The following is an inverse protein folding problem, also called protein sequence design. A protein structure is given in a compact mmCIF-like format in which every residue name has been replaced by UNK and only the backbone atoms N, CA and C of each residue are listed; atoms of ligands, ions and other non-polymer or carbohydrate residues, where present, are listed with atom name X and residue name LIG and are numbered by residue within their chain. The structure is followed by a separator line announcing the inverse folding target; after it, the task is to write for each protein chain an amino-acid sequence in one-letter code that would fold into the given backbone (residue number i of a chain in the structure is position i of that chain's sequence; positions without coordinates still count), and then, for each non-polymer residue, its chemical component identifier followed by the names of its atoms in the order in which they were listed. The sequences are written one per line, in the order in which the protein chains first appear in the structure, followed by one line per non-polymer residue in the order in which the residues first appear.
data_IF_493534527374
#
_entry.id   IF_493534527374
#
_cell.length_a   1.000
_cell.length_b   1.000
_cell.length_c   1.000
_cell.angle_alpha   90.00
_cell.angle_beta   90.00
_cell.angle_gamma   90.00
#
_symmetry.space_group_name_H-M   'P 1'
#
loop_
_entity.id
_entity.type
_entity.pdbx_description
1 polymer ?
#
# COMPACT_ATOMS: atom_id res chain seq x y z
N UNK A 1 -5.55 7.09 -12.61
CA UNK A 1 -4.55 6.53 -11.51
C UNK A 1 -3.41 7.99 -11.10
N UNK A 2 -2.55 8.48 -11.81
CA UNK A 2 -1.84 9.62 -11.57
C UNK A 2 -2.30 10.89 -11.48
N UNK A 3 -3.81 10.94 -12.35
CA UNK A 3 -4.74 12.29 -11.80
C UNK A 3 -5.26 12.62 -11.14
N UNK A 4 -5.88 11.31 -10.46
CA UNK A 4 -6.67 11.43 -8.85
C UNK A 4 -5.47 11.69 -7.99
N UNK A 5 -3.99 11.08 -7.86
CA UNK A 5 -2.94 10.99 -6.91
C UNK A 5 -2.66 12.97 -6.92
N UNK A 6 -2.44 13.05 -8.15
CA UNK A 6 -2.18 14.52 -8.18
C UNK A 6 -3.14 15.51 -7.18
N UNK A 7 -4.63 14.98 -8.01
CA UNK A 7 -5.14 15.74 -7.20
C UNK A 7 -5.76 16.00 -5.76
N UNK A 8 -5.45 14.71 -5.01
CA UNK A 8 -5.89 14.39 -3.89
C UNK A 8 -4.39 14.89 -3.06
N UNK A 9 -3.23 15.20 -3.49
CA UNK A 9 -1.85 15.64 -2.99
C UNK A 9 -2.09 17.32 -2.92
N UNK A 10 -3.01 18.10 -3.55
CA UNK A 10 -2.93 19.21 -3.75
C UNK A 10 -4.20 19.52 -3.37
N UNK A 11 -5.58 19.34 -3.71
CA UNK A 11 -7.04 19.69 -3.35
C UNK A 11 -7.08 18.73 -2.00
N UNK A 12 -8.17 19.61 -1.56
CA UNK A 12 -9.31 19.30 -0.48
C UNK A 12 -10.51 18.46 -1.18
N UNK A 13 -10.57 17.09 -0.59
CA UNK A 13 -11.70 16.04 -1.38
C UNK A 13 -13.22 16.68 -1.04
N UNK A 14 -13.50 17.32 0.02
CA UNK A 14 -14.39 18.39 0.04
C UNK A 14 -15.11 19.88 0.09
N UNK A 15 -13.93 20.56 0.06
CA UNK A 15 -13.71 21.88 -0.49
C UNK A 15 -12.77 22.40 -1.49
N UNK A 16 -12.47 21.53 -2.43
CA UNK A 16 -12.07 21.63 -3.58
C UNK A 16 -12.90 21.64 -4.87
N UNK A 17 -13.77 22.89 -5.63
CA UNK A 17 -14.86 22.97 -6.32
C UNK A 17 -13.64 22.55 -7.88
N UNK A 18 -14.42 21.41 -8.39
CA UNK A 18 -14.62 21.35 -9.70
C UNK A 18 -15.62 21.39 -10.78
N UNK A 19 -15.26 22.57 -12.23
CA UNK A 19 -16.31 22.91 -12.87
C UNK A 19 -15.70 22.25 -14.25
N UNK A 20 -16.89 21.95 -14.38
CA UNK A 20 -16.47 21.45 -16.08
C UNK A 20 -16.54 22.22 -17.42
N UNK A 21 -15.78 22.92 -18.26
CA UNK A 21 -15.83 23.03 -18.76
C UNK A 21 -16.30 22.41 -20.49
N UNK A 22 -16.33 23.47 -21.46
CA UNK A 22 -16.92 22.65 -22.72
C UNK A 22 -16.19 21.60 -23.32
N UNK A 23 -15.05 22.12 -23.02
CA UNK A 23 -13.71 21.05 -23.65
C UNK A 23 -13.85 19.83 -22.71
N UNK A 24 -14.05 19.73 -21.44
CA UNK A 24 -13.88 18.78 -20.08
C UNK A 24 -15.49 18.18 -20.95
N UNK A 25 -16.40 18.23 -20.97
CA UNK A 25 -17.50 17.36 -21.99
C UNK A 25 -17.24 17.17 -22.78
N UNK A 26 -16.41 17.55 -23.96
CA UNK A 26 -16.78 17.09 -25.42
C UNK A 26 -15.72 16.32 -25.30
N UNK A 27 -14.71 15.70 -24.40
CA UNK A 27 -13.23 14.94 -24.87
C UNK A 27 -13.06 13.92 -25.66
N UNK A 28 -15.02 13.14 -25.12
CA UNK A 28 -15.12 11.90 -25.66
C UNK A 28 -13.87 10.20 -25.02
N UNK A 29 -14.72 9.30 -25.81
CA UNK A 29 -14.69 8.13 -25.17
C UNK A 29 -15.37 7.57 -23.67
N UNK A 30 -14.65 7.31 -22.51
CA UNK A 30 -15.19 7.03 -21.59
C UNK A 30 -15.58 8.15 -20.93
N UNK A 31 -17.04 8.44 -20.26
CA UNK A 31 -17.55 9.19 -19.70
C UNK A 31 -18.40 9.33 -18.55
N UNK A 32 -18.28 9.77 -17.56
CA UNK A 32 -19.52 10.42 -16.81
C UNK A 32 -20.53 10.99 -17.18
N UNK A 33 -20.78 11.46 -18.31
CA UNK A 33 -21.87 12.15 -19.01
C UNK A 33 -22.12 13.33 -17.83
N UNK A 34 -20.42 14.25 -17.47
CA UNK A 34 -20.73 15.51 -17.43
C UNK A 34 -20.90 16.32 -18.73
N UNK A 35 -21.93 17.77 -17.89
CA UNK A 35 -21.98 18.52 -19.20
C UNK A 35 -21.20 19.86 -18.60
N UNK A 36 -20.80 20.66 -19.79
CA UNK A 36 -20.85 22.08 -19.37
C UNK A 36 -21.16 22.88 -18.51
N UNK A 37 -20.39 23.37 -17.25
CA UNK A 37 -21.07 24.06 -16.42
C UNK A 37 -21.51 23.35 -14.95
N UNK A 38 -21.34 22.15 -15.22
CA UNK A 38 -21.27 21.35 -14.27
C UNK A 38 -20.24 21.23 -13.29
N UNK A 39 -20.71 21.82 -11.73
CA UNK A 39 -19.89 22.00 -10.37
C UNK A 39 -20.17 20.96 -9.79
N UNK A 40 -18.74 20.34 -8.72
CA UNK A 40 -19.17 19.42 -7.63
C UNK A 40 -17.74 19.51 -7.11
N UNK A 41 -17.42 18.71 -5.82
CA UNK A 41 -16.47 18.74 -4.72
C UNK A 41 -15.53 17.57 -5.31
N UNK A 42 -13.97 17.72 -4.96
CA UNK A 42 -13.64 17.09 -5.41
C UNK A 42 -13.46 15.76 -5.37
N UNK A 43 -14.22 15.04 -4.49
CA UNK A 43 -14.54 14.15 -4.13
C UNK A 43 -15.59 13.28 -4.74
N UNK A 44 -16.33 13.69 -5.70
CA UNK A 44 -17.54 13.28 -6.45
C UNK A 44 -16.78 13.70 -7.88
N UNK A 45 -15.53 14.41 -8.11
CA UNK A 45 -15.58 14.19 -9.54
C UNK A 45 -14.14 13.76 -9.37
N UNK A 46 -13.54 13.09 -8.48
CA UNK A 46 -12.91 11.93 -7.94
C UNK A 46 -13.70 9.97 -8.86
N UNK A 47 -14.45 10.17 -7.90
CA UNK A 47 -15.78 9.40 -8.18
C UNK A 47 -15.99 9.19 -9.82
N UNK A 48 -16.14 10.34 -10.43
CA UNK A 48 -16.53 9.97 -11.71
C UNK A 48 -15.47 9.97 -12.80
N UNK A 49 -14.46 10.09 -12.16
CA UNK A 49 -12.92 9.95 -12.68
C UNK A 49 -12.99 8.43 -12.52
N UNK A 50 -12.75 8.04 -11.61
CA UNK A 50 -12.31 6.51 -11.00
C UNK A 50 -13.16 5.52 -10.97
N UNK A 51 -14.24 5.64 -11.20
CA UNK A 51 -15.34 4.44 -11.18
C UNK A 51 -15.40 4.02 -12.74
N UNK A 52 -16.28 5.14 -13.68
CA UNK A 52 -16.74 5.02 -14.79
C UNK A 52 -15.80 5.39 -15.94
N UNK A 53 -14.55 5.59 -15.07
CA UNK A 53 -13.22 5.49 -15.94
C UNK A 53 -13.36 7.31 -17.10
N UNK A 54 -14.00 8.16 -16.49
CA UNK A 54 -14.43 9.19 -17.24
C UNK A 54 -13.77 10.42 -17.60
N UNK A 55 -13.24 10.18 -18.80
CA UNK A 55 -12.06 11.04 -19.20
C UNK A 55 -12.67 13.25 -19.05
N UNK A 56 -13.72 13.29 -19.01
CA UNK A 56 -14.39 14.59 -19.13
C UNK A 56 -14.13 14.85 -17.57
N UNK A 57 -14.32 14.00 -16.25
CA UNK A 57 -13.82 14.13 -15.08
C UNK A 57 -12.50 14.64 -14.83
N UNK A 58 -11.41 13.43 -15.60
CA UNK A 58 -10.08 13.70 -15.63
C UNK A 58 -9.82 14.90 -16.15
N UNK A 59 -10.40 15.58 -17.30
CA UNK A 59 -9.79 16.95 -18.04
C UNK A 59 -10.43 17.65 -16.97
N UNK A 60 -11.65 17.76 -16.49
CA UNK A 60 -12.12 18.98 -15.69
C UNK A 60 -11.09 19.03 -14.30
N UNK A 61 -10.75 18.35 -13.89
CA UNK A 61 -10.01 17.84 -12.77
C UNK A 61 -9.12 18.58 -13.00
N UNK A 62 -7.51 18.25 -14.12
CA UNK A 62 -6.80 19.40 -14.59
C UNK A 62 -6.96 21.09 -14.81
N UNK A 63 -7.82 20.99 -15.83
CA UNK A 63 -8.33 22.68 -15.91
C UNK A 63 -8.80 23.24 -14.55
N UNK A 64 -9.50 22.73 -13.43
CA UNK A 64 -9.89 23.35 -12.30
C UNK A 64 -9.32 23.46 -11.31
N UNK A 65 -7.72 22.70 -11.25
CA UNK A 65 -6.92 22.83 -10.40
C UNK A 65 -5.44 23.02 -10.27
N UNK A 66 -5.17 23.05 -11.70
CA UNK A 66 -3.96 23.44 -12.54
C UNK A 66 -3.30 24.81 -11.93
N UNK A 67 -4.03 25.86 -11.69
CA UNK A 67 -3.64 27.19 -11.48
C UNK A 67 -3.22 27.22 -9.86
N UNK A 68 -4.02 26.12 -9.25
CA UNK A 68 -3.34 25.98 -7.73
C UNK A 68 -1.94 25.29 -7.70
N UNK A 69 -2.44 24.00 -8.54
CA UNK A 69 -1.41 23.06 -8.33
C UNK A 69 -0.22 23.81 -8.69
N UNK A 70 -0.23 24.41 -9.77
CA UNK A 70 0.88 25.29 -10.33
C UNK A 70 1.82 26.30 -9.58
N UNK A 71 1.06 26.89 -8.48
CA UNK A 71 1.66 27.93 -7.58
C UNK A 71 1.83 27.25 -6.17
N UNK A 72 1.50 26.32 -6.14
CA UNK A 72 1.97 25.41 -4.78
C UNK A 72 3.44 24.90 -5.18
N UNK A 73 3.48 24.44 -6.30
CA UNK A 73 4.92 24.08 -7.29
C UNK A 73 5.70 25.13 -6.98
N UNK A 74 5.85 26.12 -7.22
CA UNK A 74 6.69 27.78 -7.51
C UNK A 74 6.90 27.89 -5.90
N UNK A 75 5.98 27.67 -5.40
CA UNK A 75 6.20 27.91 -3.21
C UNK A 75 7.03 27.21 -2.93
N UNK A 76 7.15 26.15 -3.40
CA UNK A 76 7.97 24.62 -2.79
C UNK A 76 9.26 25.01 -3.51
N UNK A 77 9.34 25.41 -4.68
CA UNK A 77 10.75 26.23 -5.48
C UNK A 77 11.10 25.29 -6.65
N UNK A 78 9.88 24.81 -6.96
CA UNK A 78 10.04 24.22 -8.36
C UNK A 78 10.32 24.93 -9.76
N UNK A 79 11.60 24.65 -10.07
CA UNK A 79 11.77 25.21 -11.45
C UNK A 79 10.77 24.83 -12.60
N UNK A 80 11.01 25.96 -13.10
CA UNK A 80 9.96 25.68 -14.91
C UNK A 80 9.12 25.17 -15.27
N UNK A 81 7.70 25.15 -13.99
CA UNK A 81 6.81 25.57 -13.76
C UNK A 81 5.64 25.64 -14.77
N UNK A 82 4.98 25.43 -15.75
CA UNK A 82 4.18 26.13 -16.39
C UNK A 82 3.32 27.32 -15.94
N UNK A 83 3.37 28.24 -16.89
CA UNK A 83 2.02 29.24 -16.75
C UNK A 83 0.57 29.07 -16.82
N UNK A 84 0.18 27.99 -17.70
CA UNK A 84 -1.24 27.57 -17.38
C UNK A 84 -1.27 26.64 -16.96
N UNK A 85 -2.60 26.51 -16.41
CA UNK A 85 -2.72 25.58 -15.33
C UNK A 85 -2.88 23.87 -15.74
N UNK A 86 -3.44 23.97 -16.44
CA UNK A 86 -3.48 22.78 -17.55
C UNK A 86 -2.33 21.85 -17.36
N UNK A 87 -1.28 22.68 -18.29
CA UNK A 87 -0.11 22.19 -18.44
C UNK A 87 0.63 21.72 -16.96
N UNK A 88 0.83 23.14 -15.82
CA UNK A 88 1.10 23.45 -14.42
C UNK A 88 0.26 21.57 -14.24
N UNK A 89 -0.42 21.51 -14.15
CA UNK A 89 -1.26 19.85 -13.81
C UNK A 89 -0.87 18.84 -14.43
N UNK A 90 -0.28 18.87 -15.44
CA UNK A 90 0.49 17.73 -16.22
C UNK A 90 1.85 17.89 -15.89
N UNK A 91 2.44 18.96 -15.86
CA UNK A 91 4.09 18.64 -15.22
C UNK A 91 4.15 17.98 -13.77
N UNK A 92 2.96 18.69 -13.00
CA UNK A 92 2.81 18.01 -11.82
C UNK A 92 2.81 16.61 -11.99
N UNK A 93 2.04 15.63 -12.19
CA UNK A 93 1.98 14.57 -12.86
C UNK A 93 3.11 13.89 -13.01
N UNK A 94 3.96 14.46 -13.94
CA UNK A 94 4.95 14.15 -14.55
C UNK A 94 6.20 14.19 -13.52
N UNK A 95 6.52 15.29 -12.34
CA UNK A 95 7.11 15.16 -11.12
C UNK A 95 7.02 14.56 -10.49
N UNK A 96 5.65 14.03 -10.03
CA UNK A 96 5.20 13.01 -8.96
C UNK A 96 5.53 11.63 -9.79
N UNK A 97 5.68 11.35 -10.93
CA UNK A 97 6.15 10.33 -11.32
C UNK A 97 7.78 9.85 -11.51
N UNK A 98 8.69 11.29 -11.55
CA UNK A 98 9.94 11.06 -11.19
C UNK A 98 10.23 10.78 -9.58
N UNK A 99 9.48 11.52 -8.82
CA UNK A 99 9.97 11.69 -7.26
C UNK A 99 9.46 10.33 -6.70
N UNK A 100 8.51 9.43 -7.42
CA UNK A 100 8.06 7.68 -6.94
C UNK A 100 8.56 7.00 -7.95
N UNK A 101 10.34 7.34 -8.72
CA UNK A 101 10.71 6.25 -9.58
C UNK A 101 10.70 5.93 -10.72
N UNK A 102 9.16 6.48 -11.20
CA UNK A 102 8.82 5.78 -12.69
C UNK A 102 9.75 6.20 -13.46
N UNK A 103 10.71 5.79 -13.64
CA UNK A 103 11.76 6.20 -14.86
C UNK A 103 11.67 5.31 -16.05
N UNK A 104 10.53 5.03 -16.13
CA UNK A 104 9.91 4.77 -17.54
C UNK A 104 7.89 5.26 -17.78
N UNK A 105 7.77 6.43 -17.55
CA UNK A 105 6.93 6.59 -17.30
C UNK A 105 6.60 8.07 -17.93
N UNK A 106 5.47 8.59 -18.74
CA UNK A 106 5.61 10.20 -19.44
C UNK A 106 4.58 10.05 -19.60
N UNK A 107 3.70 10.97 -18.93
CA UNK A 107 2.19 11.46 -18.65
C UNK A 107 2.07 13.05 -20.05
N UNK A 108 1.32 13.02 -20.56
CA UNK A 108 1.06 14.00 -21.51
C UNK A 108 -0.46 14.92 -21.32
N UNK A 109 -1.33 14.07 -20.90
CA UNK A 109 -2.43 14.60 -20.40
C UNK A 109 -3.42 13.69 -19.22
N UNK A 110 -4.46 14.21 -18.59
CA UNK A 110 -4.60 13.54 -17.29
C UNK A 110 -5.84 12.51 -17.75
N UNK A 111 -6.52 12.10 -19.04
CA UNK A 111 -7.22 10.95 -19.14
C UNK A 111 -6.59 10.05 -20.05
N UNK A 112 -5.35 9.88 -20.55
CA UNK A 112 -4.21 8.71 -20.86
C UNK A 112 -5.16 8.31 -22.28
N UNK A 113 -5.51 9.14 -23.14
CA UNK A 113 -6.33 9.16 -24.63
C UNK A 113 -4.56 9.26 -25.20
N UNK A 114 -4.47 8.66 -26.60
CA UNK A 114 -3.42 8.57 -26.80
C UNK A 114 -3.64 8.51 -28.67
N UNK A 115 -4.10 8.39 -29.21
CA UNK A 115 -4.76 8.92 -30.71
C UNK A 115 -5.26 10.59 -31.25
N UNK A 116 -5.29 10.90 -32.47
CA UNK A 116 -5.87 11.64 -32.39
C UNK A 116 -4.97 13.02 -32.47
N UNK A 117 -5.41 13.56 -31.87
CA UNK A 117 -4.74 15.03 -30.98
C UNK A 117 -4.62 15.13 -29.89
N UNK A 118 -4.57 13.86 -28.94
CA UNK A 118 -3.75 13.33 -27.94
C UNK A 118 -2.52 12.49 -28.12
N UNK A 119 -2.07 12.52 -29.30
CA UNK A 119 -0.87 11.63 -29.80
C UNK A 119 0.16 12.10 -29.38
N UNK A 120 1.16 11.52 -28.62
CA UNK A 120 2.16 11.63 -28.19
C UNK A 120 3.12 10.75 -27.76
N UNK A 121 4.34 11.27 -27.11
CA UNK A 121 4.98 10.12 -26.30
C UNK A 121 4.41 9.67 -25.05
N UNK A 122 3.45 9.08 -24.76
CA UNK A 122 2.26 8.75 -23.68
C UNK A 122 3.09 7.24 -23.23
N UNK A 123 3.62 6.95 -21.99
CA UNK A 123 3.87 5.57 -22.10
C UNK A 123 4.18 5.64 -20.63
N UNK A 124 3.90 3.92 -20.02
CA UNK A 124 4.23 3.18 -18.70
C UNK A 124 4.80 2.06 -18.77
N UNK A 125 5.39 1.21 -17.82
CA UNK A 125 5.69 0.14 -17.62
C UNK A 125 4.89 -0.62 -16.47
N UNK A 126 4.84 -1.87 -15.95
CA UNK A 126 4.04 -2.29 -15.13
C UNK A 126 4.37 -1.92 -13.81
N UNK A 127 6.13 -2.16 -13.60
CA UNK A 127 6.53 -1.73 -12.36
C UNK A 127 6.56 -0.41 -11.59
N UNK A 128 6.38 0.75 -12.50
CA UNK A 128 5.89 2.09 -12.24
C UNK A 128 4.71 2.21 -12.72
N UNK A 129 3.66 1.88 -12.88
CA UNK A 129 1.97 1.44 -12.41
C UNK A 129 1.78 1.02 -11.21
N UNK A 130 3.06 -0.29 -10.87
CA UNK A 130 2.62 -0.38 -9.73
C UNK A 130 3.31 0.24 -8.52
N UNK A 131 4.21 1.25 -8.60
CA UNK A 131 4.69 1.97 -7.52
C UNK A 131 3.43 3.22 -7.43
N UNK A 132 2.89 3.46 -8.57
CA UNK A 132 1.93 4.55 -8.64
C UNK A 132 0.70 3.59 -7.72
N UNK A 133 0.34 3.01 -8.19
CA UNK A 133 -0.85 2.33 -7.19
C UNK A 133 -0.82 1.89 -6.01
N UNK A 134 0.75 1.50 -5.39
CA UNK A 134 0.87 1.32 -3.94
C UNK A 134 0.96 3.14 -3.24
N UNK A 135 1.24 3.70 -4.07
CA UNK A 135 1.52 5.54 -3.17
C UNK A 135 -0.04 5.76 -3.39
N UNK A 136 -0.98 5.40 -4.34
CA UNK A 136 -2.16 6.01 -4.63
C UNK A 136 -2.95 5.34 -2.84
N UNK A 137 -3.18 3.97 -3.11
CA UNK A 137 -3.59 3.49 -2.43
C UNK A 137 -3.44 3.45 -0.89
N UNK A 138 -2.37 4.68 -0.08
CA UNK A 138 -2.22 5.30 0.86
C UNK A 138 -3.45 5.89 1.31
N UNK A 139 -4.09 7.14 0.32
CA UNK A 139 -5.02 7.40 0.52
C UNK A 139 -6.54 6.70 0.82
N UNK A 140 -7.03 6.99 2.10
CA UNK A 140 -7.90 6.57 2.22
C UNK A 140 -9.37 6.67 1.65
N UNK A 141 -9.74 7.77 1.52
CA UNK A 141 -10.34 8.27 0.06
C UNK A 141 -10.34 7.50 -1.30
N UNK A 142 -9.14 7.71 -2.08
CA UNK A 142 -8.61 6.70 -3.44
C UNK A 142 -9.10 5.54 -3.12
N UNK A 143 -8.83 4.82 -1.61
CA UNK A 143 -9.54 3.16 -1.76
C UNK A 143 -10.36 3.11 -1.58
N UNK A 144 -11.17 4.06 -0.92
CA UNK A 144 -12.95 3.87 -0.99
C UNK A 144 -13.36 4.35 -1.99
N UNK A 145 -13.12 4.97 -3.09
CA UNK A 145 -13.45 5.27 -4.29
C UNK A 145 -13.39 4.17 -4.99
N UNK A 146 -12.17 3.98 -5.75
CA UNK A 146 -11.84 2.40 -6.16
C UNK A 146 -12.36 1.23 -5.74
N UNK A 147 -12.44 0.80 -4.48
CA UNK A 147 -13.61 -0.42 -3.74
C UNK A 147 -14.96 -0.07 -4.51
N UNK A 148 -15.56 1.26 -4.72
CA UNK A 148 -17.04 0.93 -5.20
C UNK A 148 -17.05 0.83 -6.30
N UNK A 149 -18.13 -0.64 -6.11
CA UNK A 149 -18.52 -1.36 -7.49
C UNK A 149 -19.82 -0.32 -8.19
N UNK A 150 -20.40 0.12 -7.38
CA UNK A 150 -22.00 1.15 -7.77
C UNK A 150 -21.81 2.43 -6.95
N UNK A 151 -22.34 3.46 -7.59
CA UNK A 151 -23.09 4.45 -6.38
C UNK A 151 -23.74 5.63 -7.31
N UNK A 152 -24.48 6.37 -6.58
CA UNK A 152 -24.42 7.58 -6.87
C UNK A 152 -23.91 8.78 -6.81
N UNK A 153 -23.99 9.89 -7.80
CA UNK A 153 -23.46 11.35 -6.95
C UNK A 153 -24.02 12.48 -7.43
N UNK A 154 -24.33 13.47 -6.70
CA UNK A 154 -25.20 14.92 -7.00
C UNK A 154 -24.08 15.83 -7.77
N UNK A 155 -23.87 16.40 -8.82
CA UNK A 155 -23.56 17.63 -9.23
C UNK A 155 -24.79 18.46 -9.53
N UNK A 156 -23.74 19.59 -9.46
CA UNK A 156 -25.02 20.97 -9.56
C UNK A 156 -24.75 21.39 -10.77
N UNK A 157 -26.10 21.53 -11.52
CA UNK A 157 -26.05 21.41 -12.84
C UNK A 157 -27.07 23.02 -13.16
N UNK A 158 -26.94 23.92 -13.97
CA UNK A 158 -28.19 25.05 -13.93
C UNK A 158 -28.20 25.42 -12.42
N UNK A 159 -27.69 25.69 -11.67
CA UNK A 159 -28.65 25.49 -10.14
C UNK A 159 -29.12 24.48 -9.38
N UNK A 160 -29.05 23.39 -10.25
CA UNK A 160 -30.43 22.28 -9.52
C UNK A 160 -29.47 20.98 -9.00
N UNK A 161 -29.60 20.07 -8.20
CA UNK A 161 -28.96 18.85 -8.38
C UNK A 161 -29.34 17.86 -9.11
N UNK A 162 -28.30 17.50 -9.70
CA UNK A 162 -28.65 16.45 -10.73
C UNK A 162 -27.70 15.17 -10.03
N UNK A 163 -28.69 13.59 -10.15
CA UNK A 163 -27.93 12.72 -9.65
C UNK A 163 -27.36 12.34 -11.13
N UNK A 164 -25.90 11.85 -10.95
CA UNK A 164 -25.03 10.96 -12.46
C UNK A 164 -24.83 9.04 -11.05
N UNK A 165 -25.45 8.12 -11.70
CA UNK A 165 -25.40 7.14 -11.58
C UNK A 165 -23.80 6.77 -11.77
N UNK A 166 -22.98 5.71 -11.58
CA UNK A 166 -21.62 5.26 -11.12
C UNK A 166 -21.55 3.89 -11.33
N UNK A 167 -21.20 3.32 -11.85
CA UNK A 167 -20.75 1.87 -12.28
C UNK A 167 -19.40 1.64 -12.99
N UNK A 168 -18.73 0.55 -11.60
CA UNK A 168 -17.26 0.36 -12.06
C UNK A 168 -17.20 -0.03 -12.98
N UNK A 169 -15.79 0.02 -13.70
CA UNK A 169 -15.29 -0.84 -15.50
C UNK A 169 -14.59 -1.95 -14.67
N UNK A 170 -13.98 -2.34 -13.40
CA UNK A 170 -13.51 -3.00 -12.13
C UNK A 170 -14.79 -4.31 -12.04
N UNK A 171 -14.80 -5.57 -13.03
CA UNK A 171 -15.68 -6.60 -12.96
C UNK A 171 -14.95 -7.33 -11.62
N UNK A 172 -13.59 -7.42 -11.29
CA UNK A 172 -13.63 -8.20 -10.13
C UNK A 172 -13.99 -7.39 -8.57
N UNK A 173 -14.09 -6.09 -8.65
CA UNK A 173 -15.17 -6.22 -7.25
C UNK A 173 -16.17 -6.93 -7.08
N UNK A 174 -17.00 -7.47 -7.62
CA UNK A 174 -18.14 -8.12 -7.92
C UNK A 174 -17.79 -10.32 -7.65
N UNK A 175 -16.55 -10.46 -8.32
CA UNK A 175 -16.50 -11.26 -8.79
C UNK A 175 -15.21 -12.45 -8.23
N UNK A 176 -14.14 -11.61 -7.66
CA UNK A 176 -12.78 -12.06 -6.67
C UNK A 176 -12.91 -11.49 -5.43
N UNK A 177 -12.71 -12.64 -4.92
CA UNK A 177 -12.80 -12.81 -3.35
C UNK A 177 -11.39 -11.73 -3.23
N UNK A 178 -11.84 -10.40 -1.90
CA UNK A 178 -10.44 -9.84 -1.77
C UNK A 178 -10.31 -8.70 -3.01
N UNK A 179 -10.94 -8.52 -3.62
CA UNK A 179 -10.73 -7.37 -5.36
C UNK A 179 -11.44 -5.88 -4.03
N UNK A 180 -10.17 -5.19 -4.27
CA UNK A 180 -10.32 -4.04 -3.82
C UNK A 180 -10.05 -2.46 -4.72
N UNK A 181 -10.32 -3.22 -6.03
CA UNK A 181 -10.17 -2.05 -7.22
C UNK A 181 -8.72 -2.30 -8.03
N UNK A 182 -8.41 -1.35 -8.75
CA UNK A 182 -7.70 0.10 -8.78
C UNK A 182 -8.58 0.68 -10.07
N UNK A 183 -8.66 -0.01 -11.06
CA UNK A 183 -8.40 1.22 -12.52
C UNK A 183 -8.26 0.02 -13.94
N UNK A 184 -9.24 -0.18 -14.75
CA UNK A 184 -9.41 -0.78 -16.46
C UNK A 184 -8.53 0.47 -17.24
N UNK A 185 -8.33 0.00 -17.78
CA UNK A 185 -7.49 1.23 -19.11
C UNK A 185 -7.59 0.59 -20.85
N UNK A 186 -8.12 0.84 -21.73
CA UNK A 186 -8.23 0.63 -22.98
C UNK A 186 -8.07 1.45 -24.13
N UNK A 187 -7.04 1.37 -25.19
CA UNK A 187 -6.70 2.38 -26.17
C UNK A 187 -6.40 1.64 -27.19
N UNK A 188 -6.69 1.95 -28.69
CA UNK A 188 -6.30 0.80 -29.50
C UNK A 188 -4.63 0.63 -29.66
N UNK A 189 -3.86 1.53 -29.06
CA UNK A 189 -2.69 1.38 -28.89
C UNK A 189 -2.17 0.56 -27.82
N UNK A 190 -2.86 0.57 -26.60
CA UNK A 190 -2.19 -0.21 -25.43
C UNK A 190 -2.40 -1.41 -25.26
N UNK A 191 -4.34 -1.51 -25.70
CA UNK A 191 -4.38 -3.33 -25.27
C UNK A 191 -5.73 -3.21 -24.39
N UNK A 192 -5.95 -3.87 -24.12
CA UNK A 192 -6.67 -4.32 -22.33
C UNK A 192 -5.51 -4.17 -21.22
N UNK A 193 -5.34 -2.86 -20.62
CA UNK A 193 -4.72 -2.72 -19.17
C UNK A 193 -5.80 -2.97 -18.37
N UNK A 194 -4.98 -3.24 -17.26
CA UNK A 194 -5.93 -3.16 -15.40
C UNK A 194 -4.37 -3.11 -14.62
N UNK A 195 -4.74 -2.16 -13.45
CA UNK A 195 -4.20 -2.40 -12.11
C UNK A 195 -5.28 -2.50 -11.48
N UNK A 196 -4.86 -3.84 -11.12
CA UNK A 196 -5.83 -4.96 -9.87
C UNK A 196 -5.39 -4.59 -8.53
N UNK A 197 -6.07 -3.99 -7.65
CA UNK A 197 -5.70 -4.56 -5.99
C UNK A 197 -6.51 -5.71 -5.62
N UNK A 198 -6.24 -6.59 -4.36
CA UNK A 198 -6.79 -7.33 -3.71
C UNK A 198 -6.21 -7.79 -2.29
N UNK A 199 -6.94 -7.15 -1.26
CA UNK A 199 -6.69 -7.85 0.02
C UNK A 199 -7.33 -8.89 0.68
N UNK A 200 -6.49 -9.92 0.96
CA UNK A 200 -6.61 -11.45 1.95
C UNK A 200 -6.57 -11.28 3.38
N UNK A 201 -7.13 -10.99 4.24
CA UNK A 201 -6.72 -10.91 5.59
C UNK A 201 -5.55 -10.04 5.63
N UNK A 202 -5.29 -8.90 5.27
CA UNK A 202 -4.51 -7.91 5.19
C UNK A 202 -2.90 -8.04 4.85
N UNK A 203 -3.57 -9.59 3.80
CA UNK A 203 -2.50 -9.16 2.48
C UNK A 203 -2.51 -8.64 1.42
N UNK A 204 -2.45 -7.31 1.16
CA UNK A 204 -2.78 -6.67 -0.11
C UNK A 204 -1.43 -6.60 -0.81
N UNK A 205 -2.38 -7.42 -2.15
CA UNK A 205 -1.49 -7.91 -3.74
C UNK A 205 -1.61 -6.64 -4.66
N UNK A 206 -0.84 -5.92 -5.78
CA UNK A 206 -0.92 -5.74 -7.04
C UNK A 206 -1.01 -6.76 -8.17
N UNK A 207 -1.53 -6.86 -8.97
CA UNK A 207 -1.78 -7.16 -9.79
C UNK A 207 -1.51 -5.90 -11.34
N UNK A 208 -0.68 -5.87 -11.93
CA UNK A 208 -0.69 -4.83 -12.79
C UNK A 208 -0.68 -5.95 -14.90
N UNK A 209 -1.58 -5.52 -15.28
CA UNK A 209 -1.37 -6.28 -16.59
C UNK A 209 -1.87 -5.37 -17.67
N UNK A 210 -1.36 -5.57 -18.52
CA UNK A 210 -0.67 -4.89 -19.96
C UNK A 210 -0.74 -5.36 -20.78
N UNK A 211 -1.87 -4.95 -21.95
CA UNK A 211 -1.74 -5.00 -23.12
C UNK A 211 -2.18 -6.72 -23.22
N UNK A 212 -3.74 -6.94 -22.69
CA UNK A 212 -4.18 -8.71 -22.71
C UNK A 212 -4.92 -8.77 -23.95
N UNK A 213 -5.11 -9.55 -24.65
CA UNK A 213 -5.84 -10.03 -25.64
C UNK A 213 -7.09 -9.05 -25.98
N UNK A 214 -7.77 -9.56 -24.94
CA UNK A 214 -9.18 -8.82 -24.92
C UNK A 214 -8.97 -8.33 -23.41
N UNK A 215 -10.70 -7.46 -23.09
CA UNK A 215 -10.75 -6.83 -22.38
C UNK A 215 -11.23 -7.88 -21.10
N UNK A 216 -12.03 -8.62 -21.24
CA UNK A 216 -12.21 -9.82 -20.45
C UNK A 216 -10.82 -11.01 -19.61
N UNK A 217 -9.80 -10.89 -21.07
CA UNK A 217 -8.73 -11.74 -20.25
C UNK A 217 -7.58 -11.03 -19.85
N UNK A 218 -7.96 -9.62 -19.62
CA UNK A 218 -6.89 -8.92 -17.79
C UNK A 218 -7.33 -8.98 -17.00
N UNK A 219 -8.70 -9.41 -16.78
CA UNK A 219 -9.16 -9.98 -15.30
C UNK A 219 -8.87 -11.12 -14.99
N UNK A 220 -9.06 -12.14 -16.00
CA UNK A 220 -8.51 -13.47 -15.94
C UNK A 220 -6.68 -13.72 -15.49
N UNK A 221 -6.30 -12.74 -15.93
CA UNK A 221 -4.54 -12.53 -16.18
C UNK A 221 -4.08 -11.89 -14.39
N UNK A 222 -5.23 -11.06 -14.04
CA UNK A 222 -5.05 -10.59 -12.71
C UNK A 222 -5.50 -11.77 -11.93
N UNK A 223 -6.24 -12.42 -11.54
CA UNK A 223 -7.00 -13.51 -10.91
C UNK A 223 -5.99 -14.77 -10.68
N UNK A 224 -5.22 -14.77 -11.90
CA UNK A 224 -3.84 -15.71 -11.71
C UNK A 224 -3.06 -15.42 -11.45
N UNK A 225 -2.62 -14.41 -11.49
CA UNK A 225 -1.36 -13.58 -10.75
C UNK A 225 -1.32 -13.27 -8.98
N UNK A 226 -3.19 -12.79 -8.98
CA UNK A 226 -3.39 -13.30 -7.28
C UNK A 226 -3.43 -14.19 -6.92
N UNK A 227 -4.29 -15.43 -7.44
CA UNK A 227 -3.71 -16.56 -7.07
C UNK A 227 -2.56 -17.43 -6.66
N UNK A 228 -1.80 -17.34 -8.08
CA UNK A 228 -0.33 -18.15 -7.68
C UNK A 228 0.24 -17.13 -6.42
N UNK A 229 0.05 -15.95 -6.31
CA UNK A 229 0.63 -15.30 -4.84
C UNK A 229 -0.32 -16.03 -4.09
N UNK A 230 -1.44 -15.88 -3.28
CA UNK A 230 -2.14 -16.18 -2.23
C UNK A 230 -2.06 -17.92 -2.11
N UNK A 231 -1.90 -18.49 -2.76
CA UNK A 231 -1.80 -20.21 -3.04
C UNK A 231 -0.20 -20.48 -2.60
N UNK A 232 1.22 -19.58 -2.81
CA UNK A 232 1.99 -20.15 -2.52
C UNK A 232 2.51 -19.04 -1.17
N UNK A 233 1.61 -18.29 -0.17
CA UNK A 233 1.59 -17.63 0.76
C UNK A 233 1.54 -18.87 1.58
N UNK A 234 1.75 -18.87 2.59
CA UNK A 234 1.64 -19.79 3.87
C UNK A 234 1.78 -19.52 5.16
N UNK A 235 1.15 -19.10 6.74
CA UNK A 235 0.93 -18.96 7.91
C UNK A 235 2.38 -19.59 8.18
N UNK A 236 3.58 -18.92 8.53
CA UNK A 236 4.81 -19.17 9.26
C UNK A 236 4.93 -19.50 10.68
N UNK A 237 4.87 -20.00 11.82
CA UNK A 237 5.17 -19.76 13.00
C UNK A 237 6.50 -19.36 13.77
N UNK A 238 6.76 -18.33 14.10
CA UNK A 238 7.70 -17.85 14.68
C UNK A 238 8.55 -18.79 15.76
N UNK A 239 7.68 -19.74 16.05
CA UNK A 239 8.65 -20.82 16.88
C UNK A 239 8.56 -22.15 16.64
N UNK A 240 9.57 -22.79 16.41
CA UNK A 240 9.85 -24.22 15.48
C UNK A 240 10.22 -25.01 16.60
N UNK A 241 10.62 -24.65 17.66
CA UNK A 241 10.97 -25.16 18.79
C UNK A 241 10.40 -26.71 19.51
N UNK A 242 10.94 -27.85 19.61
CA UNK A 242 10.46 -28.97 20.27
C UNK A 242 10.91 -29.37 21.69
N UNK A 243 11.42 -28.18 22.31
CA UNK A 243 11.87 -28.35 23.33
C UNK A 243 10.88 -26.95 24.75
N UNK A 244 10.24 -27.39 25.68
CA UNK A 244 9.70 -26.32 26.19
C UNK A 244 10.30 -26.46 27.71
N UNK A 245 9.41 -25.30 28.59
CA UNK A 245 9.90 -24.92 29.54
C UNK A 245 8.69 -24.41 30.05
N UNK A 246 8.47 -24.68 31.89
CA UNK A 246 7.47 -24.96 32.75
C UNK A 246 7.80 -23.47 33.82
N UNK A 247 6.85 -22.56 33.78
CA UNK A 247 7.27 -21.70 35.20
C UNK A 247 5.96 -22.01 35.92
N UNK A 248 5.97 -21.77 36.85
CA UNK A 248 5.26 -21.38 37.77
C UNK A 248 4.98 -20.19 38.40
N UNK A 249 3.89 -19.28 39.00
CA UNK A 249 4.12 -17.91 39.35
C UNK A 249 3.76 -18.37 40.88
N UNK A 250 3.84 -17.11 41.17
CA UNK A 250 4.02 -17.21 42.95
C UNK A 250 2.32 -17.76 43.43
N UNK A 251 1.61 -17.23 42.99
CA UNK A 251 0.10 -18.03 42.63
C UNK A 251 0.01 -19.23 42.77
N UNK A 252 0.57 -20.17 42.10
CA UNK A 252 0.75 -21.34 41.81
C UNK A 252 0.29 -21.76 40.58
N UNK A 253 0.06 -21.28 39.78
CA UNK A 253 -0.24 -21.45 38.01
C UNK A 253 0.85 -21.60 37.07
N UNK A 254 0.86 -22.93 36.54
CA UNK A 254 1.86 -22.68 35.68
C UNK A 254 1.37 -22.70 34.20
N UNK A 255 2.37 -21.91 33.59
CA UNK A 255 2.50 -22.02 32.06
C UNK A 255 3.58 -22.24 31.69
N UNK A 256 3.28 -22.78 30.67
CA UNK A 256 4.24 -23.89 29.74
C UNK A 256 4.42 -22.97 28.56
N UNK A 257 5.49 -22.71 28.41
CA UNK A 257 6.11 -22.22 27.12
C UNK A 257 7.21 -22.38 26.17
N UNK A 258 7.54 -22.49 24.91
CA UNK A 258 8.47 -23.28 23.91
C UNK A 258 9.86 -22.50 24.29
N UNK A 259 11.33 -23.38 24.56
CA UNK A 259 12.04 -22.57 24.67
C UNK A 259 12.84 -22.27 23.18
N UNK A 260 13.50 -21.03 22.90
CA UNK A 260 13.71 -20.40 21.86
C UNK A 260 15.08 -19.94 21.57
N UNK A 261 15.47 -20.08 23.11
CA UNK A 261 17.22 -19.76 23.20
C UNK A 261 17.38 -20.12 24.59
N UNK A 262 18.73 -20.47 24.75
CA UNK A 262 19.41 -20.36 25.90
C UNK A 262 20.38 -19.02 25.70
N UNK A 263 19.98 -18.13 27.34
CA UNK A 263 20.94 -16.44 27.58
C UNK A 263 21.68 -16.78 28.36
N UNK A 264 23.14 -16.27 28.14
CA UNK A 264 24.10 -16.23 28.87
C UNK A 264 23.57 -15.22 30.45
N UNK A 265 23.66 -15.30 31.23
CA UNK A 265 23.63 -14.53 32.55
C UNK A 265 24.86 -13.74 32.90
N UNK A 266 24.99 -12.55 32.46
CA UNK A 266 26.75 -12.05 32.67
C UNK A 266 27.43 -11.72 33.64
N UNK A 267 26.43 -12.00 34.93
CA UNK A 267 26.89 -11.65 36.74
C UNK A 267 27.10 -13.10 37.02
N UNK A 268 27.23 -14.56 36.24
CA UNK A 268 27.54 -15.61 37.05
C UNK A 268 28.64 -16.23 35.91
N UNK A 269 29.23 -16.88 35.71
CA UNK A 269 30.14 -17.48 35.10
C UNK A 269 29.78 -18.87 34.79
N UNK A 270 29.24 -18.99 33.52
CA UNK A 270 28.47 -20.46 32.94
C UNK A 270 26.91 -20.80 33.02
N UNK A 271 26.23 -19.57 33.74
CA UNK A 271 24.94 -19.16 34.27
C UNK A 271 24.22 -18.98 32.82
N UNK A 272 23.42 -19.89 32.29
CA UNK A 272 21.79 -19.84 31.48
C UNK A 272 20.65 -19.89 31.87
N UNK A 273 20.43 -18.97 31.22
CA UNK A 273 18.10 -19.05 31.36
C UNK A 273 17.76 -19.20 30.43
N UNK A 274 16.48 -19.77 30.29
CA UNK A 274 16.23 -20.41 28.68
C UNK A 274 14.70 -18.89 28.56
N UNK A 275 14.80 -18.98 27.31
CA UNK A 275 13.66 -18.09 26.88
C UNK A 275 13.37 -17.97 26.16
N UNK A 276 12.28 -17.49 25.59
CA UNK A 276 11.50 -17.58 24.56
C UNK A 276 10.54 -16.24 23.33
N UNK A 277 9.89 -15.83 23.18
CA UNK A 277 8.98 -14.85 22.54
C UNK A 277 8.04 -14.42 22.88
N UNK A 278 7.43 -12.92 22.90
CA UNK A 278 7.03 -12.94 23.78
C UNK A 278 5.41 -13.15 23.52
N UNK A 279 5.12 -13.38 22.27
CA UNK A 279 3.57 -14.18 21.97
C UNK A 279 4.59 -15.75 20.81
N UNK A 280 4.42 -17.01 21.70
CA UNK A 280 4.75 -18.01 21.38
C UNK A 280 4.02 -18.41 20.22
N UNK A 281 2.63 -17.94 20.17
CA UNK A 281 1.62 -18.28 19.06
C UNK A 281 1.26 -17.70 17.78
N UNK A 282 2.83 -16.66 17.85
CA UNK A 282 2.85 -15.64 16.36
C UNK A 282 3.09 -16.45 15.52
N UNK A 283 2.48 -16.17 14.37
CA UNK A 283 2.81 -16.66 13.12
C UNK A 283 2.82 -15.28 12.10
N UNK A 284 3.59 -15.61 10.97
CA UNK A 284 3.40 -14.56 10.31
C UNK A 284 2.85 -15.17 8.51
N UNK A 285 2.77 -14.58 7.60
CA UNK A 285 2.22 -14.28 6.26
C UNK A 285 3.58 -14.55 5.28
N UNK A 286 4.27 -15.26 4.52
CA UNK A 286 5.72 -16.10 4.48
C UNK A 286 5.53 -16.65 2.51
N UNK A 287 6.07 -15.95 1.63
CA UNK A 287 5.56 -16.40 0.16
C UNK A 287 7.04 -17.40 0.18
N UNK A 288 6.43 -18.86 0.09
CA UNK A 288 7.47 -19.65 -0.06
C UNK A 288 8.29 -19.77 -0.83
N UNK A 289 8.04 -19.03 -1.91
CA UNK A 289 9.18 -19.40 -3.29
C UNK A 289 9.85 -18.26 -3.51
N UNK A 290 9.99 -17.48 -2.51
CA UNK A 290 11.20 -16.35 -2.09
C UNK A 290 12.09 -16.93 -1.09
N UNK A 291 12.08 -18.30 -1.10
CA UNK A 291 13.50 -18.86 -0.30
C UNK A 291 13.14 -19.46 1.42
N UNK A 292 13.79 -20.14 2.32
CA UNK A 292 13.88 -19.66 3.07
C UNK A 292 13.70 -18.83 4.24
N UNK A 293 13.18 -19.23 5.14
CA UNK A 293 13.06 -18.14 6.26
C UNK A 293 14.20 -18.37 7.26
N UNK A 294 15.12 -17.28 7.62
CA UNK A 294 15.93 -17.55 8.28
C UNK A 294 15.79 -16.63 9.51
N UNK A 295 16.57 -16.87 11.04
CA UNK A 295 16.59 -16.28 12.30
C UNK A 295 17.58 -15.76 12.71
N UNK A 296 17.90 -14.58 13.37
CA UNK A 296 19.52 -14.19 13.74
C UNK A 296 18.83 -13.39 15.72
N UNK A 297 18.77 -13.95 16.31
CA UNK A 297 18.64 -13.83 17.52
C UNK A 297 20.19 -12.88 18.13
N UNK A 298 19.49 -11.96 18.69
CA UNK A 298 20.97 -10.45 19.64
C UNK A 298 19.97 -10.67 21.00
N UNK A 299 21.00 -11.01 21.64
CA UNK A 299 21.10 -11.29 23.05
C UNK A 299 21.09 -9.63 23.66
N UNK A 300 20.08 -8.91 24.80
CA UNK A 300 20.62 -7.85 25.70
C UNK A 300 21.68 -8.65 27.08
N UNK A 301 22.65 -7.31 27.15
CA UNK A 301 23.22 -7.91 28.67
C UNK A 301 22.53 -7.82 29.83
N UNK A 302 22.15 -9.33 29.97
CA UNK A 302 21.82 -9.65 31.40
C UNK A 302 22.49 -9.64 32.66
N UNK A 303 22.75 -8.70 33.39
CA UNK A 303 23.71 -8.60 34.70
C UNK A 303 22.89 -8.84 36.30
N UNK A 304 21.70 -8.14 36.08
CA UNK A 304 20.34 -8.18 37.39
C UNK A 304 19.61 -9.83 37.33
N UNK A 305 18.50 -9.54 38.35
CA UNK A 305 17.22 -10.16 38.69
C UNK A 305 16.92 -10.53 37.36
N UNK A 306 16.27 -11.57 36.73
CA UNK A 306 15.45 -11.66 35.11
C UNK A 306 14.21 -12.20 36.32
N UNK A 307 13.22 -11.64 35.66
CA UNK A 307 11.86 -12.59 36.01
C UNK A 307 11.08 -13.16 34.64
N UNK A 308 10.33 -13.95 35.02
CA UNK A 308 9.18 -14.16 33.58
C UNK A 308 8.62 -13.52 33.04
N UNK A 309 8.87 -13.45 31.52
CA UNK A 309 8.57 -12.15 30.74
C UNK A 309 9.42 -11.17 30.73
N UNK A 310 10.60 -10.88 31.31
CA UNK A 310 11.54 -9.61 31.14
C UNK A 310 11.77 -9.79 29.72
N UNK A 311 12.30 -8.81 28.77
CA UNK A 311 12.60 -8.58 27.52
C UNK A 311 14.30 -8.71 27.99
N UNK A 312 14.67 -9.90 27.24
CA UNK A 312 16.20 -9.98 27.25
C UNK A 312 16.88 -10.27 25.44
N UNK A 313 16.29 -10.19 24.75
CA UNK A 313 16.58 -9.61 23.38
C UNK A 313 15.55 -9.17 22.51
N UNK A 314 16.20 -9.67 21.37
CA UNK A 314 14.85 -9.63 20.11
C UNK A 314 15.87 -11.07 19.32
N UNK A 315 14.81 -11.30 18.87
CA UNK A 315 14.78 -12.43 17.61
C UNK A 315 14.19 -11.43 15.83
N UNK A 316 15.23 -11.22 14.96
CA UNK A 316 14.62 -10.88 14.01
C UNK A 316 14.60 -12.15 12.82
N UNK A 317 13.43 -12.03 11.76
CA UNK A 317 13.36 -12.84 11.02
C UNK A 317 13.24 -12.77 9.86
N UNK A 318 13.97 -13.36 8.81
CA UNK A 318 14.16 -12.90 7.46
C UNK A 318 14.55 -13.63 6.36
N UNK A 319 13.59 -13.41 5.25
CA UNK A 319 13.61 -13.73 3.43
C UNK A 319 14.27 -13.26 2.71
N UNK A 320 14.89 -14.07 2.05
CA UNK A 320 15.58 -13.07 0.81
C UNK A 320 16.44 -11.89 0.78
N UNK A 321 17.04 -11.75 2.45
CA UNK A 321 18.11 -10.83 3.15
C UNK A 321 17.02 -9.43 3.74
N UNK A 322 16.15 -9.48 3.68
CA UNK A 322 14.86 -8.75 3.88
C UNK A 322 14.02 -9.32 5.23
N UNK A 323 13.97 -8.17 6.02
CA UNK A 323 13.95 -8.34 7.69
C UNK A 323 12.00 -8.53 7.02
N UNK A 324 11.18 -9.64 8.06
CA UNK A 324 9.99 -9.76 7.68
C UNK A 324 9.63 -10.03 9.22
N UNK A 325 9.97 -10.26 10.17
CA UNK A 325 9.65 -9.94 11.33
C UNK A 325 10.45 -9.63 12.39
N UNK A 326 10.47 -8.66 13.06
CA UNK A 326 11.14 -8.79 14.72
C UNK A 326 10.34 -8.32 15.64
N UNK A 327 10.73 -9.44 16.74
CA UNK A 327 9.98 -9.95 17.99
C UNK A 327 10.49 -10.17 19.57
N UNK A 328 10.19 -9.56 20.42
CA UNK A 328 11.01 -9.47 21.59
C UNK A 328 11.62 -10.58 21.95
N UNK A 329 12.55 -11.06 22.05
CA UNK A 329 12.81 -12.36 23.33
C UNK A 329 12.90 -12.21 24.58
N UNK A 330 12.25 -12.93 25.28
CA UNK A 330 11.57 -12.91 26.91
C UNK A 330 12.14 -13.98 27.57
N UNK A 331 12.21 -13.38 28.81
CA UNK A 331 13.03 -14.68 29.87
C UNK A 331 11.80 -15.99 29.97
N UNK A 332 12.00 -17.28 29.94
CA UNK A 332 10.31 -17.83 30.15
C UNK A 332 11.00 -19.10 31.57
N UNK A 333 11.91 -18.32 32.15
CA UNK A 333 12.31 -18.96 33.75
C UNK A 333 12.57 -17.54 34.43
N UNK A 334 12.54 -17.51 35.94
CA UNK A 334 13.63 -16.67 36.52
C UNK A 334 15.06 -16.69 36.76
N UNK A 335 15.65 -15.97 36.92
CA UNK A 335 17.06 -15.65 37.09
C UNK A 335 17.34 -14.73 37.80
N UNK A 336 18.38 -15.34 39.07
CA UNK A 336 18.83 -14.66 39.99
C UNK A 336 20.24 -13.74 39.37
N UNK A 337 20.81 -12.62 39.52
CA UNK A 337 21.70 -11.73 38.88
C UNK A 337 22.53 -11.98 40.38
N UNK A 338 23.67 -12.02 40.60
CA UNK A 338 25.14 -11.84 41.40
C UNK A 338 24.93 -10.82 42.54
N UNK A 339 25.17 -10.96 43.62
CA UNK A 339 24.94 -9.95 44.96
C UNK A 339 26.53 -9.23 44.84
N UNK A 340 26.66 -8.31 45.58
CA UNK A 340 28.22 -7.70 45.68
C UNK A 340 29.15 -8.32 46.25
N UNK A 341 29.13 -9.36 46.69
CA UNK A 341 30.01 -9.87 47.13
C UNK A 341 29.96 -11.09 46.29
N UNK A 342 29.41 -11.97 45.79
CA UNK A 342 29.23 -13.19 44.72
C UNK A 342 29.98 -12.58 43.18
N UNK A 343 29.41 -10.85 42.80
CA UNK A 343 30.06 -10.73 42.07
C UNK A 343 31.65 -10.31 41.98
N UNK A 344 32.26 -9.83 42.86
CA UNK A 344 33.64 -9.99 43.54
C UNK A 344 34.46 -11.17 43.47
N UNK A 345 34.15 -12.51 43.80
CA UNK A 345 34.09 -13.61 43.24
C UNK A 345 34.20 -14.33 41.82
N UNK A 346 33.16 -13.73 41.22
CA UNK A 346 33.42 -13.98 39.10
C UNK A 346 34.39 -13.04 38.89
N UNK A 347 34.98 -12.03 39.66
CA UNK A 347 35.78 -11.54 39.05
C UNK A 347 37.12 -11.64 39.02
N UNK A 348 37.59 -12.79 39.87
CA UNK A 348 39.19 -13.60 40.71
C UNK A 348 38.90 -14.96 39.65
N UNK A 349 37.53 -15.72 38.93
CA UNK A 349 38.07 -16.49 38.35
C UNK A 349 38.01 -16.62 36.98
#
# INVERSE_FOLDING_TARGET
VMTALVALTYGDPQNTTITVSETAATIGESSAKLQAGDSMNLETALKCLMIVSGNDAAQAIAESMGDQVGNTLKEQGVENVPDKGYDAFVFAMNKMAQDLGMNNSVFINPHGLDDGEHAGNLHSSAHDVSLMCQEAMKNSVFREIVGTHQTTVQVTRDSEQVDVDLESTDELLETYEGACGIKTGFTDLAGACFAGASDRNGSLLYAIVLHSDTEAQRFTDAETLFDWVYNNTISYPLVHSSQSTTYKDSSGNTTTVPVVANVSHKGWVDSTFKATIADPNQSIEVFKLKGNVSQNVQFDDVTSDVHFGDKVGTVTFMQHNEVIACVDLVAAEDARGTNFFEGIGVWWD
#
